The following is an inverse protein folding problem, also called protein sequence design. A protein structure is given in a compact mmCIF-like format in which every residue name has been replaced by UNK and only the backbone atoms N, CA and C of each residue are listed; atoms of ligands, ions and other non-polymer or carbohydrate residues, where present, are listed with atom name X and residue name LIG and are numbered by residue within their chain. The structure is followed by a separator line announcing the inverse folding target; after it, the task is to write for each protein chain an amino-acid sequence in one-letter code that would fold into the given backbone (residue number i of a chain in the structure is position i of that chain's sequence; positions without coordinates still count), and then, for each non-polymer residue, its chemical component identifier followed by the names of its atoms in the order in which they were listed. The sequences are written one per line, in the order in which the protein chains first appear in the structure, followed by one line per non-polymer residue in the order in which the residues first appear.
data_IF_707971629625
#
_entry.id   IF_707971629625
#
_cell.length_a   1.000
_cell.length_b   1.000
_cell.length_c   1.000
_cell.angle_alpha   90.00
_cell.angle_beta   90.00
_cell.angle_gamma   90.00
#
_symmetry.space_group_name_H-M   'P 1'
#
loop_
_entity.id
_entity.type
_entity.pdbx_description
1 polymer ?
#
# COMPACT_ATOMS: atom_id res chain seq x y z
N UNK A 1 4.42 -10.84 7.38
CA UNK A 1 4.40 -9.59 8.16
C UNK A 1 2.84 -9.80 8.98
N UNK A 2 2.39 -9.82 9.80
CA UNK A 2 1.57 -9.95 10.31
C UNK A 2 1.08 -7.89 10.35
N UNK A 3 -0.06 -7.86 9.50
CA UNK A 3 -0.92 -6.19 9.24
C UNK A 3 -1.67 -6.06 10.79
N UNK A 4 -1.17 -5.28 11.62
CA UNK A 4 -1.97 -5.21 12.73
C UNK A 4 -3.28 -5.73 13.32
N UNK A 5 -2.85 -6.44 14.31
CA UNK A 5 -4.25 -6.77 15.10
C UNK A 5 -4.61 -5.78 15.76
N UNK A 6 -5.57 -5.31 15.80
CA UNK A 6 -6.16 -4.35 17.06
C UNK A 6 -5.91 -5.01 18.35
N UNK A 7 -5.25 -3.80 18.83
CA UNK A 7 -4.77 -4.40 20.40
C UNK A 7 -6.37 -3.70 21.38
N UNK A 8 -6.78 -4.56 22.10
CA UNK A 8 -7.91 -4.33 22.39
C UNK A 8 -7.79 -3.55 23.97
N UNK A 9 -6.38 -2.80 24.33
CA UNK A 9 -5.84 -2.34 25.14
C UNK A 9 -5.46 -0.86 25.41
N UNK A 10 -6.65 -0.22 24.49
CA UNK A 10 -6.39 1.47 24.65
C UNK A 10 -7.49 1.56 25.02
N UNK A 11 -7.83 2.49 26.69
CA UNK A 11 -9.01 3.21 27.19
C UNK A 11 -9.31 4.24 26.13
N UNK A 12 -9.01 4.40 24.78
CA UNK A 12 -9.26 5.61 24.34
C UNK A 12 -9.42 4.95 22.67
N UNK A 13 -10.40 5.34 22.16
CA UNK A 13 -10.45 4.92 20.97
C UNK A 13 -10.22 6.27 19.78
N UNK A 14 -9.44 5.40 19.33
CA UNK A 14 -8.43 6.41 17.90
C UNK A 14 -9.23 6.59 16.80
N UNK A 15 -10.04 7.62 16.70
CA UNK A 15 -11.15 8.14 15.88
C UNK A 15 -10.50 7.84 14.46
N UNK A 16 -11.04 7.19 13.65
CA UNK A 16 -11.09 6.64 12.12
C UNK A 16 -10.38 7.79 11.35
N UNK A 17 -9.19 7.52 10.66
CA UNK A 17 -8.91 8.28 10.05
C UNK A 17 -7.75 9.43 10.75
N UNK A 18 -7.66 9.52 12.06
CA UNK A 18 -6.48 10.10 12.35
C UNK A 18 -5.03 9.38 12.07
N UNK A 19 -4.59 10.57 11.83
CA UNK A 19 -2.96 10.13 11.72
C UNK A 19 -1.91 10.17 12.67
N UNK A 20 -1.01 9.31 12.56
CA UNK A 20 0.18 9.05 13.43
C UNK A 20 0.81 10.47 14.27
N UNK A 21 0.93 11.27 13.19
CA UNK A 21 0.97 12.63 13.88
C UNK A 21 0.40 13.03 15.28
N UNK A 22 -1.09 12.44 15.48
CA UNK A 22 -1.91 13.16 16.24
C UNK A 22 -1.34 12.10 17.58
N UNK A 23 -1.54 10.61 17.22
CA UNK A 23 -1.48 9.76 17.75
C UNK A 23 -0.16 9.57 18.44
N UNK A 24 1.22 10.07 17.93
CA UNK A 24 2.27 10.21 18.24
C UNK A 24 2.89 9.10 18.68
N UNK A 25 2.29 8.20 17.81
CA UNK A 25 3.24 6.66 17.92
C UNK A 25 3.94 6.52 17.09
N UNK A 26 5.37 5.94 16.97
CA UNK A 26 6.16 5.50 15.85
C UNK A 26 5.85 4.17 15.44
N UNK A 27 5.83 3.57 14.64
CA UNK A 27 5.81 2.07 13.77
C UNK A 27 6.94 1.88 13.64
N UNK A 28 6.91 0.30 13.94
CA UNK A 28 8.41 -0.44 13.16
C UNK A 28 7.30 -1.61 12.82
N UNK A 29 7.93 -2.09 11.47
CA UNK A 29 6.87 -3.38 11.00
C UNK A 29 8.26 -4.37 10.62
N UNK A 30 7.60 -5.68 11.57
CA UNK A 30 8.55 -6.80 11.31
C UNK A 30 8.52 -7.19 9.71
N UNK A 31 9.14 -6.98 9.08
CA UNK A 31 9.51 -7.64 7.64
C UNK A 31 10.07 -9.10 7.77
N UNK A 32 10.60 -9.86 6.85
CA UNK A 32 10.57 -10.98 6.89
C UNK A 32 11.97 -11.30 7.21
N UNK A 33 13.24 -10.84 6.26
CA UNK A 33 14.09 -10.44 6.61
C UNK A 33 15.05 -9.20 7.80
N UNK A 34 14.01 -7.87 7.77
CA UNK A 34 14.56 -7.01 8.97
C UNK A 34 13.20 -6.14 9.36
N UNK A 35 13.85 -5.18 10.47
CA UNK A 35 12.78 -4.66 10.86
C UNK A 35 12.66 -3.08 9.88
N UNK A 36 11.54 -2.91 9.58
CA UNK A 36 11.31 -1.61 8.87
C UNK A 36 10.84 -0.51 9.56
N UNK A 37 11.38 0.45 9.68
CA UNK A 37 11.60 1.49 10.41
C UNK A 37 10.14 2.91 9.14
N UNK A 38 9.09 2.83 10.00
CA UNK A 38 7.91 3.35 8.98
C UNK A 38 8.35 5.15 9.34
N UNK A 39 7.47 5.90 8.57
CA UNK A 39 7.60 7.50 8.81
C UNK A 39 7.72 8.03 10.37
N UNK A 40 8.47 8.04 10.78
CA UNK A 40 8.42 9.13 12.24
C UNK A 40 7.01 9.92 12.99
N UNK A 41 6.32 9.81 13.28
CA UNK A 41 4.69 10.53 13.85
C UNK A 41 5.42 11.90 13.41
N UNK A 42 6.17 12.76 13.61
CA UNK A 42 6.17 13.88 13.48
C UNK A 42 5.93 14.97 11.80
N UNK A 43 6.40 13.57 11.46
CA UNK A 43 6.64 14.18 9.76
C UNK A 43 5.47 13.45 8.86
N UNK A 44 4.52 12.30 9.75
CA UNK A 44 3.85 11.74 8.78
C UNK A 44 2.69 12.69 7.91
N UNK A 45 2.19 13.92 7.98
CA UNK A 45 1.63 14.59 7.35
C UNK A 45 1.71 15.38 6.57
N UNK A 46 3.19 15.82 6.87
CA UNK A 46 3.87 16.09 5.61
C UNK A 46 4.40 15.44 4.33
N UNK A 47 4.36 14.44 4.84
CA UNK A 47 4.97 12.99 4.07
C UNK A 47 3.71 12.34 2.93
N UNK A 48 2.70 12.69 3.93
CA UNK A 48 1.14 12.63 3.05
C UNK A 48 0.61 13.95 2.09
N UNK A 49 1.05 14.68 2.28
CA UNK A 49 1.15 16.21 1.54
C UNK A 49 1.74 15.63 0.08
N UNK A 50 3.01 15.18 0.64
CA UNK A 50 3.99 15.13 -0.82
C UNK A 50 3.65 13.67 -1.24
N UNK A 51 3.25 13.10 -0.74
CA UNK A 51 2.36 11.55 -1.79
C UNK A 51 1.21 11.68 -2.46
N UNK A 52 0.46 12.89 -1.50
CA UNK A 52 -1.03 12.99 -2.22
C UNK A 52 -0.80 14.25 -3.73
N UNK A 53 0.56 15.15 -3.60
CA UNK A 53 0.93 15.93 -4.70
C UNK A 53 1.34 15.18 -5.73
N UNK A 54 2.20 14.19 -5.39
CA UNK A 54 3.16 13.27 -6.64
C UNK A 54 2.16 12.42 -7.22
N UNK A 55 1.54 11.74 -6.32
CA UNK A 55 -0.15 10.87 -6.86
C UNK A 55 -0.94 11.81 -7.54
N UNK A 56 -0.83 12.82 -7.43
CA UNK A 56 -2.07 13.90 -8.31
C UNK A 56 -1.33 13.95 -9.82
N UNK A 57 -0.20 14.55 -9.72
CA UNK A 57 0.57 14.52 -10.98
C UNK A 57 0.86 13.36 -12.16
N UNK A 58 1.00 12.26 -11.10
CA UNK A 58 1.35 10.95 -11.81
C UNK A 58 0.01 10.40 -12.73
N UNK A 59 -0.84 10.43 -11.44
CA UNK A 59 -1.99 9.92 -11.92
C UNK A 59 -3.08 10.76 -12.91
N UNK A 60 -2.27 12.24 -13.18
CA UNK A 60 -3.35 12.87 -13.94
C UNK A 60 -2.22 12.82 -15.57
N UNK A 61 -0.89 11.92 -16.06
CA UNK A 61 -0.04 11.91 -17.04
C UNK A 61 -0.68 10.64 -17.64
N UNK A 62 -1.39 10.79 -18.43
CA UNK A 62 -1.92 9.35 -19.03
C UNK A 62 -0.45 8.72 -20.30
N UNK A 63 0.53 9.17 -20.73
CA UNK A 63 1.62 8.61 -20.93
C UNK A 63 3.21 8.04 -20.04
N UNK A 64 1.95 8.06 -19.03
CA UNK A 64 3.48 7.19 -17.67
C UNK A 64 2.66 5.51 -17.64
N UNK A 65 3.79 4.51 -17.44
CA UNK A 65 3.19 3.79 -16.91
C UNK A 65 2.24 3.15 -15.78
N UNK A 66 0.75 2.81 -16.03
CA UNK A 66 -0.02 2.92 -14.91
C UNK A 66 0.52 2.02 -13.80
N UNK A 67 0.59 1.01 -14.03
CA UNK A 67 1.75 -0.45 -13.20
C UNK A 67 2.91 0.29 -12.44
N UNK A 68 3.77 0.94 -13.12
CA UNK A 68 4.66 1.62 -12.71
C UNK A 68 4.38 2.88 -11.34
N UNK A 69 3.02 3.81 -12.08
CA UNK A 69 2.45 4.38 -10.89
C UNK A 69 1.59 3.96 -9.47
N UNK A 70 0.96 2.74 -9.69
CA UNK A 70 0.53 1.94 -8.69
C UNK A 70 1.65 1.43 -7.90
N UNK A 71 2.30 0.90 -8.72
CA UNK A 71 3.61 0.54 -7.64
C UNK A 71 4.06 1.36 -6.91
N UNK A 72 4.28 2.34 -7.23
CA UNK A 72 4.96 3.67 -6.69
C UNK A 72 4.18 4.52 -5.58
N UNK A 73 2.68 4.53 -5.70
CA UNK A 73 1.39 5.24 -4.51
C UNK A 73 1.76 4.22 -3.34
N UNK A 74 1.47 2.64 -3.72
CA UNK A 74 1.30 1.88 -2.93
C UNK A 74 2.19 1.69 -2.08
N UNK A 75 3.72 1.67 -2.18
CA UNK A 75 4.81 1.45 -1.53
C UNK A 75 5.35 1.94 -0.75
N UNK A 76 4.99 4.11 -1.57
CA UNK A 76 5.67 4.97 -0.60
C UNK A 76 4.10 5.31 0.69
N UNK A 77 3.17 5.13 0.26
CA UNK A 77 1.90 5.13 1.28
C UNK A 77 2.11 4.52 2.27
N UNK A 78 2.52 2.48 1.88
CA UNK A 78 2.93 1.80 2.67
C UNK A 78 3.94 1.62 3.63
N UNK A 79 4.86 2.36 3.02
CA UNK A 79 6.31 3.04 3.85
C UNK A 79 5.59 4.09 4.96
N UNK A 80 4.84 4.86 4.43
CA UNK A 80 5.01 6.57 4.96
C UNK A 80 3.68 5.47 6.75
N UNK A 81 3.15 4.40 6.70
CA UNK A 81 2.24 3.77 7.17
C UNK A 81 1.56 5.13 8.32
N UNK A 82 0.63 5.67 7.51
CA UNK A 82 0.28 7.33 8.40
C UNK A 82 -0.96 7.01 9.11
N UNK A 83 -1.36 5.63 8.86
CA UNK A 83 -2.32 5.67 10.62
C UNK A 83 -2.53 4.36 11.02
N UNK A 84 -3.05 3.95 12.41
CA UNK A 84 -2.81 3.33 13.47
C UNK A 84 -3.64 2.03 12.93
N UNK A 85 -4.22 1.76 11.81
CA UNK A 85 -4.51 0.73 10.86
C UNK A 85 -5.33 1.16 9.70
N UNK A 86 -5.32 0.16 8.74
CA UNK A 86 -5.97 0.19 7.85
C UNK A 86 -4.72 0.02 6.32
N UNK A 87 -3.49 0.54 6.58
CA UNK A 87 -2.53 1.31 5.85
C UNK A 87 -2.47 0.02 4.50
N UNK A 88 -2.43 -1.21 4.96
CA UNK A 88 -2.35 -2.15 3.50
C UNK A 88 -3.68 -2.36 2.83
N UNK A 89 -4.80 -2.06 3.21
CA UNK A 89 -6.10 -1.92 2.77
C UNK A 89 -6.54 -0.48 1.83
N UNK A 90 -5.88 0.20 2.47
CA UNK A 90 -6.01 2.25 2.15
C UNK A 90 -4.66 1.92 0.94
N UNK A 91 -3.64 1.80 0.55
CA UNK A 91 -2.61 1.50 0.16
C UNK A 91 -3.38 0.65 -1.28
N UNK A 92 -3.71 -0.77 -1.00
CA UNK A 92 -4.27 -1.20 -2.06
C UNK A 92 -5.34 -0.33 -3.21
N UNK A 93 -6.22 0.13 -2.17
CA UNK A 93 -7.56 1.00 -2.96
C UNK A 93 -6.75 1.88 -3.80
N UNK A 94 -5.45 3.13 -3.10
CA UNK A 94 -5.46 4.37 -3.81
C UNK A 94 -4.43 3.71 -5.24
N UNK A 95 -3.58 2.62 -4.86
CA UNK A 95 -3.02 1.82 -6.17
C UNK A 95 -3.42 1.66 -7.15
N UNK A 96 -4.84 1.26 -7.18
CA UNK A 96 -5.76 0.79 -8.23
C UNK A 96 -6.52 1.77 -8.70
N UNK A 97 -6.60 3.03 -8.47
CA UNK A 97 -6.97 4.28 -8.59
C UNK A 97 -5.82 4.85 -10.50
N UNK A 98 -4.46 4.53 -10.52
CA UNK A 98 -4.02 4.58 -11.58
C UNK A 98 -4.35 3.40 -13.14
N UNK A 99 -4.54 2.42 -12.64
CA UNK A 99 -5.17 1.06 -12.81
C UNK A 99 -6.44 1.58 -13.62
N UNK A 100 -7.25 1.72 -13.09
CA UNK A 100 -8.77 1.68 -13.33
C UNK A 100 -8.78 3.11 -14.52
N UNK A 101 -8.17 4.18 -13.97
CA UNK A 101 -8.46 5.21 -15.18
C UNK A 101 -7.39 4.46 -16.44
N UNK A 102 -6.62 3.37 -16.45
CA UNK A 102 -6.32 3.61 -17.98
C UNK A 102 -7.20 2.24 -18.15
N UNK A 103 -8.73 1.78 -17.87
CA UNK A 103 -9.33 0.68 -18.11
C UNK A 103 -9.13 -0.95 -17.41
N UNK A 104 -7.79 -0.77 -16.81
CA UNK A 104 -7.29 -2.08 -16.13
C UNK A 104 -8.10 -2.48 -14.87
N UNK A 105 -7.63 -3.58 -14.55
CA UNK A 105 -8.86 -3.97 -12.92
C UNK A 105 -8.26 -3.46 -11.69
N UNK A 106 -8.77 -3.00 -11.12
CA UNK A 106 -8.23 -3.15 -9.66
C UNK A 106 -7.62 -4.29 -9.10
N UNK A 107 -6.44 -3.59 -7.99
CA UNK A 107 -5.83 -4.94 -7.42
C UNK A 107 -6.73 -6.02 -6.29
N UNK A 108 -6.19 -6.81 -6.77
CA UNK A 108 -6.75 -8.36 -5.88
C UNK A 108 -5.70 -9.06 -5.87
N UNK A 109 -5.51 -9.26 -4.52
CA UNK A 109 -4.75 -10.28 -3.85
C UNK A 109 -5.10 -11.20 -2.91
N UNK A 110 -5.46 -12.14 -3.70
CA UNK A 110 -6.08 -13.46 -2.58
C UNK A 110 -5.14 -13.98 -1.17
N UNK A 111 -6.05 -14.35 -0.87
CA UNK A 111 -5.23 -14.70 0.54
C UNK A 111 -4.33 -15.80 0.48
N UNK A 112 -4.09 -16.85 -0.58
CA UNK A 112 -3.18 -17.64 -0.67
C UNK A 112 -1.53 -17.02 -1.18
N UNK A 113 -2.23 -15.67 -1.80
CA UNK A 113 -1.16 -14.65 -2.22
C UNK A 113 -0.39 -14.07 -1.24
N UNK A 114 -0.58 -13.53 -0.40
CA UNK A 114 -0.27 -12.76 1.01
C UNK A 114 1.20 -13.09 1.11
N UNK A 115 1.71 -14.04 1.52
CA UNK A 115 3.22 -14.39 1.42
C UNK A 115 3.79 -13.66 0.54
N UNK A 116 3.80 -14.16 -0.70
CA UNK A 116 3.95 -13.80 -2.20
C UNK A 116 4.21 -11.96 -2.42
N UNK A 117 2.79 -11.73 -2.21
CA UNK A 117 2.72 -9.73 -1.89
C UNK A 117 3.50 -9.15 -0.71
N UNK A 118 3.69 -9.99 0.42
CA UNK A 118 4.67 -9.36 1.36
C UNK A 118 5.88 -9.24 1.01
N UNK A 119 7.00 -10.43 0.12
CA UNK A 119 7.72 -10.62 -0.02
C UNK A 119 8.13 -9.50 -0.99
N UNK A 120 7.37 -9.58 -1.91
CA UNK A 120 7.34 -8.40 -3.01
C UNK A 120 7.73 -7.10 -2.35
N UNK A 121 6.97 -6.49 -1.44
CA UNK A 121 6.95 -5.14 -0.96
C UNK A 121 8.63 -5.19 -0.37
N UNK A 122 8.93 -6.35 0.22
CA UNK A 122 10.68 -6.56 1.23
C UNK A 122 11.31 -5.56 -0.01
N UNK A 123 11.11 -6.58 -1.32
CA UNK A 123 12.41 -6.87 -2.42
C UNK A 123 11.99 -5.15 -3.23
N UNK A 124 11.00 -4.66 -3.24
CA UNK A 124 10.79 -3.20 -3.81
C UNK A 124 11.54 -2.18 -2.99
N UNK A 125 11.73 -2.36 -1.30
CA UNK A 125 12.91 -1.51 -0.46
C UNK A 125 14.25 -1.63 -0.73
N UNK A 126 14.52 -3.05 -1.54
CA UNK A 126 16.09 -3.18 -1.98
C UNK A 126 16.01 -2.71 -3.73
N UNK A 127 15.32 -1.73 -3.97
CA UNK A 127 15.24 -0.69 -5.26
C UNK A 127 14.36 -1.93 -6.52
N UNK A 128 13.63 -3.15 -6.33
CA UNK A 128 13.12 -4.00 -7.21
C UNK A 128 11.95 -4.29 -7.02
N UNK A 129 11.87 -3.11 -7.75
CA UNK A 129 9.78 -2.93 -8.04
C UNK A 129 8.88 -4.10 -8.85
N UNK A 130 9.87 -5.03 -9.69
CA UNK A 130 8.90 -5.84 -10.26
C UNK A 130 8.11 -7.08 -9.66
N UNK A 131 8.38 -7.62 -8.73
CA UNK A 131 8.11 -8.80 -7.77
C UNK A 131 6.39 -8.10 -7.96
N UNK A 132 6.72 -6.37 -7.23
CA UNK A 132 5.49 -6.06 -6.88
C UNK A 132 4.18 -5.50 -7.79
N UNK A 133 4.82 -5.42 -9.12
CA UNK A 133 4.10 -5.35 -10.30
C UNK A 133 3.09 -7.22 -11.01
N UNK A 134 4.23 -7.45 -10.95
CA UNK A 134 4.07 -9.15 -11.31
C UNK A 134 2.72 -9.67 -10.19
N UNK A 135 3.31 -9.29 -8.56
CA UNK A 135 1.74 -9.82 -7.99
C UNK A 135 0.48 -9.04 -8.45
N UNK A 136 0.57 -7.44 -9.02
CA UNK A 136 -0.54 -6.86 -9.26
C UNK A 136 -1.02 -7.67 -10.22
N UNK A 137 -0.30 -8.41 -11.48
CA UNK A 137 -0.25 -8.65 -12.91
C UNK A 137 -1.28 -10.23 -12.91
N UNK A 138 -0.45 -10.60 -11.44
CA UNK A 138 -1.04 -12.15 -11.04
C UNK A 138 -2.79 -12.38 -10.63
N UNK A 139 -2.62 -11.35 -9.93
CA UNK A 139 -4.01 -11.11 -9.16
C UNK A 139 -5.00 -10.45 -9.91
N UNK A 140 -5.29 -9.50 -11.43
CA UNK A 140 -6.01 -9.18 -12.42
C UNK A 140 -6.49 -10.42 -13.26
N UNK A 141 -5.16 -11.29 -13.73
CA UNK A 141 -5.24 -12.64 -14.51
C UNK A 141 -6.28 -13.27 -13.60
N UNK A 142 -5.48 -14.30 -12.55
CA UNK A 142 -7.13 -14.96 -11.53
C UNK A 142 -8.37 -14.31 -11.59
N UNK A 143 -8.49 -12.76 -11.10
CA UNK A 143 -9.83 -12.50 -11.31
C UNK A 143 -10.67 -12.41 -12.73
N UNK A 144 -9.89 -12.47 -13.87
CA UNK A 144 -10.27 -12.65 -15.12
C UNK A 144 -10.76 -13.90 -15.21
N UNK A 145 -9.90 -14.75 -14.99
CA UNK A 145 -10.42 -16.29 -15.11
C UNK A 145 -11.78 -16.53 -14.55
N UNK A 146 -11.96 -16.14 -13.25
CA UNK A 146 -12.89 -16.01 -12.29
C UNK A 146 -14.20 -15.57 -12.91
N UNK A 147 -14.19 -14.42 -13.65
CA UNK A 147 -14.97 -13.72 -13.97
C UNK A 147 -15.17 -14.39 -15.46
N UNK A 148 -14.52 -14.84 -15.69
CA UNK A 148 -14.93 -15.94 -17.30
C UNK A 148 -15.55 -17.02 -16.91
N UNK A 149 -15.59 -17.63 -15.67
CA UNK A 149 -15.95 -19.01 -15.62
C UNK A 149 -17.36 -18.65 -14.67
N UNK A 150 -17.83 -17.63 -14.50
CA UNK A 150 -19.30 -17.27 -14.04
C UNK A 150 -20.53 -17.23 -14.91
#
# INVERSE_FOLDING_TARGET
MKTDRFKSDSTSCVVAGSTRSLTKKNVIIRGRQSMIQCCPFPEVDSQLDYICKMANQWISSWSRNPFATASWIHLVFVRCHPFEDGNGRLGRLLASIPLMRHGYLPISIKGEQHAAYYDAINYAYNENHQPFIDCMLKGMQDTLVEVKTL
#
